data_IF_165980680767
#
_entry.id   IF_165980680767
#
_cell.length_a   1.000
_cell.length_b   1.000
_cell.length_c   1.000
_cell.angle_alpha   90.00
_cell.angle_beta   90.00
_cell.angle_gamma   90.00
#
_symmetry.space_group_name_H-M   'P 1'
#
loop_
_entity.id
_entity.type
_entity.pdbx_description
1 polymer ?
#
# COMPACT_ATOMS: atom_id res chain seq x y z
N UNK A 1 -11.88 16.65 28.58
CA UNK A 1 -12.46 17.24 26.57
C UNK A 1 -12.99 16.21 26.45
N UNK A 2 -13.93 16.60 26.00
CA UNK A 2 -15.75 15.63 25.57
C UNK A 2 -15.32 15.09 23.78
N UNK A 3 -14.82 14.32 23.51
CA UNK A 3 -14.53 13.50 22.01
C UNK A 3 -15.66 13.79 21.46
N UNK A 4 -14.81 14.97 20.01
CA UNK A 4 -16.08 15.32 19.27
C UNK A 4 -16.73 14.32 18.89
N UNK A 5 -18.19 14.57 18.59
CA UNK A 5 -19.29 13.59 17.72
C UNK A 5 -18.51 13.47 16.60
N UNK A 6 -19.05 11.55 16.42
CA UNK A 6 -18.79 11.44 15.34
C UNK A 6 -18.74 11.76 13.74
N UNK A 7 -19.45 12.50 13.55
CA UNK A 7 -19.83 13.03 12.38
C UNK A 7 -19.00 14.29 12.26
N UNK A 8 -18.83 15.76 13.12
CA UNK A 8 -18.53 16.17 13.52
C UNK A 8 -16.79 15.91 13.35
N UNK A 9 -15.86 14.60 13.25
CA UNK A 9 -14.87 14.41 13.24
C UNK A 9 -14.48 13.91 11.57
N UNK A 10 -15.38 13.87 10.94
CA UNK A 10 -15.30 13.46 9.37
C UNK A 10 -15.35 14.52 9.06
N UNK A 11 -16.31 15.67 9.35
CA UNK A 11 -15.93 16.87 8.26
C UNK A 11 -14.41 18.20 8.92
N UNK A 12 -13.97 17.72 9.86
CA UNK A 12 -12.41 17.83 9.99
C UNK A 12 -11.53 17.26 9.03
N UNK A 13 -11.74 16.05 8.99
CA UNK A 13 -10.83 14.90 8.31
C UNK A 13 -10.50 15.46 6.73
N UNK A 14 -11.85 15.47 6.48
CA UNK A 14 -12.12 15.97 5.05
C UNK A 14 -11.21 17.45 5.21
N UNK A 15 -12.01 18.28 5.46
CA UNK A 15 -11.48 19.67 5.76
C UNK A 15 -9.90 19.63 5.56
N UNK A 16 -9.67 18.97 6.78
CA UNK A 16 -7.61 19.15 6.93
C UNK A 16 -7.30 17.98 5.67
N UNK A 17 -8.23 17.58 5.04
CA UNK A 17 -7.67 16.50 3.56
C UNK A 17 -7.59 17.40 2.38
N UNK A 18 -9.04 18.33 2.78
CA UNK A 18 -8.61 19.58 1.09
C UNK A 18 -7.83 20.24 1.33
N UNK A 19 -7.28 20.53 2.67
CA UNK A 19 -5.96 21.89 3.15
C UNK A 19 -4.43 20.82 2.68
N UNK A 20 -4.16 19.75 2.73
CA UNK A 20 -3.50 19.19 2.70
C UNK A 20 -3.83 18.82 1.39
N UNK A 21 -4.11 18.66 0.27
CA UNK A 21 -4.70 18.32 -1.25
C UNK A 21 -3.77 19.45 -1.90
N UNK A 22 -4.99 20.39 -1.17
CA UNK A 22 -3.98 21.98 -2.20
C UNK A 22 -2.82 22.22 -1.68
N UNK A 23 -2.52 21.89 -0.37
CA UNK A 23 -0.56 22.08 -0.31
C UNK A 23 0.04 21.32 -1.25
N UNK A 24 -0.29 19.91 -1.16
CA UNK A 24 0.42 19.31 -2.07
C UNK A 24 0.32 19.35 -3.88
N UNK A 25 -0.61 19.96 -4.07
CA UNK A 25 -1.28 20.07 -5.35
C UNK A 25 0.05 21.61 -6.19
N UNK A 26 0.15 22.71 -4.99
CA UNK A 26 0.55 23.83 -4.85
C UNK A 26 2.46 23.44 -4.74
N UNK A 27 2.95 22.78 -4.02
CA UNK A 27 4.27 22.92 -3.49
C UNK A 27 4.94 20.77 -3.40
N UNK A 28 4.16 20.31 -3.71
CA UNK A 28 4.98 19.11 -4.19
C UNK A 28 5.92 19.16 -5.37
N UNK A 29 7.58 18.53 -4.72
CA UNK A 29 8.41 18.49 -5.98
C UNK A 29 8.06 17.74 -6.85
N UNK A 30 7.05 16.48 -6.84
CA UNK A 30 7.34 15.24 -7.72
C UNK A 30 5.71 15.58 -8.46
N UNK A 31 5.79 15.76 -9.62
CA UNK A 31 4.41 16.22 -10.41
C UNK A 31 3.86 15.20 -10.72
N UNK A 32 3.61 13.81 -10.06
CA UNK A 32 2.57 12.77 -10.13
C UNK A 32 1.29 13.35 -8.45
N UNK A 33 2.56 13.76 -7.67
CA UNK A 33 1.49 14.06 -6.24
C UNK A 33 1.10 15.55 -6.36
N UNK A 34 1.45 16.48 -7.35
CA UNK A 34 1.00 17.84 -7.45
C UNK A 34 -0.42 17.24 -8.05
N UNK A 35 -0.53 16.54 -9.09
CA UNK A 35 -1.59 16.35 -9.75
C UNK A 35 -2.51 15.80 -8.99
N UNK A 36 -2.29 14.30 -8.27
CA UNK A 36 -3.40 14.04 -7.12
C UNK A 36 -3.76 14.99 -6.59
N UNK A 37 -3.29 16.18 -5.63
CA UNK A 37 -3.53 17.25 -4.86
C UNK A 37 -4.44 17.98 -5.70
N UNK A 38 -4.34 18.35 -6.75
CA UNK A 38 -5.36 19.33 -7.46
C UNK A 38 -6.14 17.91 -8.01
N UNK A 39 -6.74 16.90 -8.35
CA UNK A 39 -7.48 16.16 -8.46
C UNK A 39 -8.15 15.66 -7.17
N UNK A 40 -7.72 16.17 -5.84
CA UNK A 40 -8.13 15.12 -4.74
C UNK A 40 -8.84 16.30 -3.63
N UNK A 41 -8.26 17.87 -3.98
CA UNK A 41 -8.77 18.92 -3.25
C UNK A 41 -10.56 19.27 -3.41
N UNK A 42 -11.19 19.01 -4.56
CA UNK A 42 -12.45 19.21 -4.59
C UNK A 42 -13.11 17.99 -3.70
N UNK A 43 -13.07 16.91 -4.07
CA UNK A 43 -13.39 15.62 -3.72
C UNK A 43 -13.65 15.70 -2.36
N UNK A 44 -11.84 16.26 -1.33
CA UNK A 44 -12.07 16.40 0.10
C UNK A 44 -13.13 17.80 0.56
N UNK A 45 -12.80 18.66 -0.26
CA UNK A 45 -13.64 19.78 0.31
C UNK A 45 -15.44 19.79 -0.10
N UNK A 46 -15.98 18.98 -1.00
CA UNK A 46 -17.00 18.48 -1.29
C UNK A 46 -17.45 17.51 0.19
N UNK A 47 -16.82 16.40 0.60
CA UNK A 47 -16.58 15.66 1.63
C UNK A 47 -17.01 16.26 2.90
N UNK A 48 -16.02 17.54 3.31
CA UNK A 48 -16.18 18.43 4.27
C UNK A 48 -17.83 18.72 4.36
N UNK A 49 -17.97 19.57 3.49
CA UNK A 49 -19.37 20.25 3.88
C UNK A 49 -20.41 19.11 3.67
N UNK A 50 -20.59 17.96 3.13
CA UNK A 50 -21.50 17.08 3.22
C UNK A 50 -21.48 16.45 3.94
N UNK A 51 -20.03 16.28 5.21
CA UNK A 51 -20.44 15.41 6.42
C UNK A 51 -20.58 16.54 7.75
N UNK A 52 -19.97 18.17 7.36
CA UNK A 52 -21.35 19.02 8.07
C UNK A 52 -22.76 18.84 8.02
N UNK A 53 -23.12 18.33 6.74
CA UNK A 53 -24.67 18.83 6.96
C UNK A 53 -25.11 17.56 7.32
N UNK A 54 -24.19 16.26 6.64
CA UNK A 54 -24.62 14.65 7.49
C UNK A 54 -24.74 15.03 8.92
N UNK A 55 -24.00 15.76 9.91
CA UNK A 55 -23.45 15.85 11.34
C UNK A 55 -24.44 16.50 12.07
N UNK A 56 -25.14 18.02 10.93
CA UNK A 56 -26.24 18.41 11.08
C UNK A 56 -27.51 17.61 11.37
N UNK A 57 -27.90 17.09 10.53
CA UNK A 57 -29.02 16.29 10.05
C UNK A 57 -28.93 14.70 11.12
N UNK A 58 -28.27 14.76 12.24
CA UNK A 58 -28.05 13.49 12.70
C UNK A 58 -27.86 12.21 12.35
N UNK A 59 -26.85 12.17 10.96
CA UNK A 59 -27.06 10.80 10.33
C UNK A 59 -26.24 9.82 10.41
N UNK A 60 -27.05 8.62 10.78
CA UNK A 60 -26.24 7.24 11.09
C UNK A 60 -24.93 6.94 10.42
N UNK A 61 -24.35 5.98 11.12
CA UNK A 61 -23.31 5.32 10.30
C UNK A 61 -23.31 4.88 8.47
N UNK A 62 -24.67 4.62 8.31
CA UNK A 62 -24.74 4.18 6.96
C UNK A 62 -24.77 4.99 6.14
N UNK A 63 -24.96 6.12 6.53
CA UNK A 63 -25.11 7.77 5.31
C UNK A 63 -23.26 8.11 4.90
N UNK A 64 -22.91 8.24 6.68
CA UNK A 64 -21.38 8.66 6.56
C UNK A 64 -20.36 7.35 6.12
N UNK A 65 -20.55 6.48 5.76
CA UNK A 65 -19.76 5.18 5.39
C UNK A 65 -20.20 5.35 3.88
N UNK A 66 -21.58 5.74 3.01
CA UNK A 66 -21.46 6.06 1.62
C UNK A 66 -20.92 7.05 1.50
N UNK A 67 -20.57 8.22 2.01
CA UNK A 67 -19.85 9.63 1.89
C UNK A 67 -18.32 9.33 2.08
N UNK A 68 -17.94 8.47 2.80
CA UNK A 68 -16.72 7.61 3.00
C UNK A 68 -16.04 6.84 1.67
N UNK A 69 -17.47 6.13 1.00
CA UNK A 69 -17.06 5.55 -0.23
C UNK A 69 -16.84 6.71 -0.88
N UNK A 70 -17.68 7.72 -1.58
CA UNK A 70 -17.89 8.88 -2.45
C UNK A 70 -16.44 9.60 -2.60
N UNK A 71 -16.25 9.96 -1.45
CA UNK A 71 -14.76 10.48 -0.76
C UNK A 71 -13.42 9.59 -1.63
N UNK A 72 -13.15 8.15 -1.40
CA UNK A 72 -12.42 7.08 -2.02
C UNK A 72 -12.44 7.42 -3.38
N UNK A 73 -13.82 7.33 -3.96
CA UNK A 73 -13.88 7.32 -5.36
C UNK A 73 -12.88 8.82 -5.56
N UNK A 74 -13.24 10.12 -5.63
CA UNK A 74 -13.15 11.11 -5.71
C UNK A 74 -11.40 11.42 -5.54
N UNK A 75 -10.50 10.89 -4.19
CA UNK A 75 -9.13 10.81 -3.97
C UNK A 75 -8.88 10.02 -4.37
N UNK A 76 -8.73 8.22 -4.34
CA UNK A 76 -7.99 7.45 -4.91
C UNK A 76 -8.77 6.86 -5.98
N UNK A 77 -9.61 6.60 -6.52
CA UNK A 77 -10.35 5.75 -7.34
C UNK A 77 -10.21 6.37 -9.00
N UNK A 78 -10.54 7.64 -9.07
CA UNK A 78 -10.20 8.48 -10.05
C UNK A 78 -8.89 9.33 -10.37
N UNK A 79 -8.18 9.67 -9.36
CA UNK A 79 -6.78 10.14 -9.70
C UNK A 79 -5.78 8.46 -10.23
N UNK A 80 -6.08 7.37 -9.55
CA UNK A 80 -5.25 6.04 -10.13
C UNK A 80 -6.11 6.01 -11.84
N UNK A 81 -7.52 6.09 -11.85
CA UNK A 81 -7.65 5.99 -13.29
C UNK A 81 -7.28 6.77 -13.88
N UNK A 82 -6.77 7.60 -13.88
CA UNK A 82 -6.61 9.06 -14.75
C UNK A 82 -5.43 8.73 -15.00
N UNK A 83 -4.19 8.74 -14.11
CA UNK A 83 -2.92 8.44 -13.92
C UNK A 83 -2.88 6.67 -15.14
N UNK A 84 -3.78 5.88 -14.85
CA UNK A 84 -3.20 4.31 -15.73
C UNK A 84 -3.45 4.62 -16.78
N UNK A 85 -4.71 5.17 -17.42
CA UNK A 85 -5.36 5.95 -18.32
C UNK A 85 -4.27 6.92 -19.35
N UNK A 86 -3.15 7.88 -18.18
CA UNK A 86 -2.83 9.16 -19.32
C UNK A 86 -1.67 8.10 -19.70
N UNK A 87 -0.89 7.16 -18.69
CA UNK A 87 0.16 6.26 -18.91
C UNK A 87 0.05 5.61 -19.53
N UNK A 88 -1.36 4.78 -20.21
CA UNK A 88 -1.14 4.02 -21.40
C UNK A 88 -1.71 4.64 -22.90
N UNK A 89 -1.50 6.07 -22.87
CA UNK A 89 -1.76 7.11 -23.97
C UNK A 89 -0.43 7.41 -24.15
N UNK A 90 0.55 7.45 -23.39
CA UNK A 90 1.81 8.18 -23.09
C UNK A 90 2.77 7.19 -23.27
N UNK A 91 4.28 7.76 -23.01
CA UNK A 91 5.52 6.84 -22.61
C UNK A 91 5.34 5.96 -21.50
N UNK A 92 5.73 4.64 -21.63
CA UNK A 92 5.61 4.21 -19.93
C UNK A 92 6.18 4.03 -19.04
N UNK A 93 6.93 5.26 -19.15
CA UNK A 93 7.95 6.29 -17.76
C UNK A 93 7.26 7.64 -17.20
N UNK A 94 6.12 7.99 -18.04
CA UNK A 94 5.19 9.00 -17.39
C UNK A 94 4.50 8.17 -16.75
N UNK A 95 3.48 9.43 -15.85
CA UNK A 95 1.95 9.07 -15.25
C UNK A 95 2.53 8.17 -13.54
N UNK A 96 3.86 7.88 -14.04
CA UNK A 96 4.05 6.51 -12.68
C UNK A 96 5.38 6.64 -12.09
N UNK A 97 5.49 6.03 -10.34
CA UNK A 97 6.82 6.58 -9.30
C UNK A 97 7.63 5.50 -10.19
N UNK A 98 9.05 5.65 -9.96
CA UNK A 98 9.85 4.08 -10.14
C UNK A 98 9.45 3.43 -9.28
N UNK A 99 8.82 3.36 -8.28
CA UNK A 99 8.64 2.08 -7.51
C UNK A 99 7.54 1.35 -8.06
N UNK A 100 6.53 1.62 -9.30
CA UNK A 100 5.27 0.81 -9.66
C UNK A 100 6.39 0.19 -11.36
N UNK A 101 7.19 0.94 -11.60
CA UNK A 101 7.56 0.72 -13.26
C UNK A 101 8.81 -0.52 -12.85
N UNK A 102 9.73 -0.36 -11.84
CA UNK A 102 10.68 -1.29 -11.74
C UNK A 102 10.12 -2.62 -10.86
N UNK A 103 8.73 -2.44 -10.12
CA UNK A 103 8.16 -3.68 -9.91
C UNK A 103 7.79 -4.84 -10.85
N UNK A 104 6.60 -3.50 -12.11
CA UNK A 104 6.76 -5.09 -13.57
C UNK A 104 8.01 -4.72 -13.91
N UNK A 105 9.02 -4.23 -14.50
CA UNK A 105 9.88 -4.80 -14.76
C UNK A 105 10.76 -5.81 -14.10
N UNK A 106 11.12 -5.87 -13.34
CA UNK A 106 11.84 -6.87 -12.53
C UNK A 106 10.49 -8.24 -12.78
N UNK A 107 9.93 -8.22 -12.67
CA UNK A 107 8.08 -9.28 -12.76
C UNK A 107 8.84 -8.89 -14.38
N UNK A 108 9.23 -8.87 -15.06
CA UNK A 108 9.54 -8.58 -16.74
C UNK A 108 10.70 -9.91 -16.48
N UNK A 109 11.83 -9.58 -16.02
CA UNK A 109 13.29 -9.78 -15.96
C UNK A 109 12.81 -11.53 -15.64
N UNK A 110 12.16 -11.46 -14.54
CA UNK A 110 12.15 -12.94 -13.98
C UNK A 110 11.29 -13.87 -15.03
N UNK A 111 10.18 -13.51 -15.72
CA UNK A 111 9.10 -14.15 -16.78
C UNK A 111 10.11 -14.26 -17.91
N UNK A 112 11.18 -13.61 -18.05
CA UNK A 112 11.87 -13.79 -18.97
C UNK A 112 13.70 -14.85 -18.99
N UNK A 113 13.17 -15.27 -17.43
CA UNK A 113 14.50 -16.03 -16.62
C UNK A 113 15.21 -15.45 -16.85
N UNK A 114 15.53 -13.77 -17.21
CA UNK A 114 16.66 -13.43 -15.88
C UNK A 114 16.84 -13.22 -14.58
N UNK A 115 17.71 -13.03 -13.67
CA UNK A 115 17.67 -12.28 -12.48
C UNK A 115 17.30 -11.37 -12.12
N UNK A 116 16.08 -10.88 -11.50
CA UNK A 116 15.91 -9.45 -11.11
C UNK A 116 16.62 -8.20 -10.49
N UNK A 117 17.44 -9.38 -9.62
CA UNK A 117 18.53 -8.64 -8.78
C UNK A 117 19.85 -8.05 -9.13
N UNK A 118 20.44 -8.87 -10.85
CA UNK A 118 21.41 -8.82 -11.51
C UNK A 118 20.94 -8.31 -12.91
N UNK A 119 20.11 -7.65 -12.97
CA UNK A 119 20.19 -7.26 -14.20
C UNK A 119 19.60 -5.36 -13.96
N UNK A 120 19.93 -4.53 -15.16
CA UNK A 120 19.82 -3.18 -14.99
C UNK A 120 18.65 -2.85 -16.13
N UNK A 121 17.86 -1.71 -15.18
CA UNK A 121 16.43 -1.64 -15.81
C UNK A 121 16.84 -0.25 -16.94
N UNK A 122 18.34 0.40 -17.11
CA UNK A 122 18.53 1.64 -17.33
C UNK A 122 17.76 1.98 -19.18
N UNK A 123 17.17 0.96 -19.76
CA UNK A 123 16.82 1.02 -20.97
C UNK A 123 15.41 1.34 -21.03
N UNK A 124 14.12 1.95 -21.40
CA UNK A 124 13.08 1.81 -21.17
C UNK A 124 12.27 2.33 -20.87
N UNK A 125 11.33 2.02 -19.84
CA UNK A 125 10.07 3.16 -19.09
C UNK A 125 11.09 3.87 -17.76
N UNK A 126 12.02 3.56 -17.80
CA UNK A 126 12.93 3.98 -16.42
C UNK A 126 14.60 4.65 -16.91
N UNK A 127 14.42 5.39 -17.87
CA UNK A 127 15.51 5.48 -19.18
C UNK A 127 15.90 6.85 -18.66
N UNK A 128 14.80 7.71 -18.31
CA UNK A 128 15.10 9.06 -17.52
C UNK A 128 14.97 9.20 -16.21
N UNK A 129 15.47 8.36 -15.28
CA UNK A 129 15.28 8.30 -13.93
C UNK A 129 16.70 8.04 -13.29
N UNK A 130 17.21 8.43 -12.29
CA UNK A 130 18.44 8.71 -11.87
C UNK A 130 18.99 7.24 -11.57
N UNK A 131 20.33 6.84 -11.79
CA UNK A 131 20.76 5.66 -11.99
C UNK A 131 20.43 4.74 -11.27
N UNK A 132 20.47 4.96 -9.39
CA UNK A 132 20.25 4.45 -8.41
C UNK A 132 18.70 3.62 -8.44
N UNK A 133 17.70 4.87 -9.35
CA UNK A 133 16.75 3.70 -9.38
C UNK A 133 16.32 2.44 -10.62
N UNK A 134 17.23 3.13 -11.76
CA UNK A 134 17.52 1.96 -12.84
C UNK A 134 18.55 0.70 -12.64
N UNK A 135 19.26 0.95 -11.71
CA UNK A 135 20.86 -0.37 -11.43
C UNK A 135 19.80 -0.93 -10.17
N UNK A 136 19.14 -0.94 -9.83
CA UNK A 136 19.04 -1.82 -8.39
C UNK A 136 16.64 -2.22 -8.36
N UNK A 137 16.79 -3.55 -8.15
CA UNK A 137 15.09 -3.68 -7.43
C UNK A 137 15.58 -3.82 -5.59
N UNK A 138 14.94 -2.75 -5.22
CA UNK A 138 14.77 -2.47 -3.57
C UNK A 138 14.24 -3.01 -2.97
N UNK A 139 13.24 -4.35 -3.73
CA UNK A 139 12.80 -4.59 -3.09
C UNK A 139 12.47 -6.53 -2.47
N UNK A 140 11.49 -7.29 -1.40
CA UNK A 140 11.71 -8.48 -1.46
C UNK A 140 11.10 -9.51 -2.57
N UNK A 141 11.20 -10.45 -3.11
CA UNK A 141 10.72 -10.91 -4.03
C UNK A 141 9.03 -11.06 -4.43
N UNK A 142 8.32 -11.27 -3.11
CA UNK A 142 6.69 -11.05 -3.13
C UNK A 142 6.54 -9.91 -3.65
N UNK A 143 7.07 -8.43 -3.97
CA UNK A 143 6.28 -7.68 -4.45
C UNK A 143 6.40 -7.38 -6.12
N UNK A 144 7.03 -8.22 -6.60
CA UNK A 144 6.99 -8.73 -8.37
C UNK A 144 5.48 -9.34 -8.19
N UNK A 145 4.82 -9.89 -7.27
CA UNK A 145 3.65 -10.43 -7.79
C UNK A 145 3.15 -9.10 -8.26
N UNK A 146 3.01 -8.32 -8.37
CA UNK A 146 1.98 -6.29 -8.61
C UNK A 146 2.62 -6.40 -9.78
N UNK A 147 3.80 -6.44 -10.49
CA UNK A 147 4.13 -6.45 -11.55
C UNK A 147 4.07 -7.16 -12.61
N UNK A 148 3.49 -8.83 -12.20
CA UNK A 148 2.99 -9.81 -12.89
C UNK A 148 1.85 -9.58 -14.35
N UNK A 149 1.19 -8.84 -13.70
CA UNK A 149 -0.39 -8.60 -14.44
C UNK A 149 0.43 -8.14 -15.87
N UNK A 150 1.28 -6.91 -16.06
CA UNK A 150 2.47 -6.57 -17.16
C UNK A 150 3.17 -7.11 -17.42
N UNK A 151 3.82 -7.68 -16.89
CA UNK A 151 5.06 -8.83 -17.42
C UNK A 151 4.09 -10.14 -18.09
N UNK A 152 3.24 -10.38 -17.63
CA UNK A 152 2.59 -11.26 -18.38
C UNK A 152 1.64 -10.78 -19.98
N UNK A 153 1.88 -9.45 -20.51
CA UNK A 153 0.73 -8.98 -21.11
C UNK A 153 -0.43 -8.73 -21.22
N UNK A 154 -1.43 -8.35 -19.55
CA UNK A 154 -2.60 -7.83 -19.46
C UNK A 154 -2.05 -6.42 -20.65
N UNK A 155 -3.28 -6.10 -21.21
CA UNK A 155 -3.71 -5.11 -22.02
C UNK A 155 -3.47 -3.96 -20.38
N UNK A 156 -3.01 -2.45 -21.30
CA UNK A 156 -3.25 -1.66 -20.86
C UNK A 156 -4.47 -0.69 -20.30
N UNK A 157 -5.13 -0.08 -19.65
CA UNK A 157 -4.41 0.06 -18.07
C UNK A 157 -4.49 -0.55 -17.38
N UNK A 158 -5.39 -2.18 -17.46
CA UNK A 158 -5.67 -2.82 -16.53
C UNK A 158 -4.13 -3.92 -15.84
N UNK A 159 -2.93 -3.43 -16.98
CA UNK A 159 -1.34 -3.80 -16.56
C UNK A 159 -1.18 -3.15 -15.45
N UNK A 160 -1.25 -2.35 -14.55
CA UNK A 160 -0.33 -1.20 -14.70
C UNK A 160 -0.71 -1.35 -12.66
N UNK A 161 0.75 -1.53 -11.88
CA UNK A 161 0.64 -1.95 -10.91
C UNK A 161 0.03 -1.93 -10.02
N UNK A 162 -0.09 -0.42 -9.69
CA UNK A 162 -1.07 0.38 -9.04
C UNK A 162 -2.13 0.13 -8.64
N UNK A 163 -2.93 -1.02 -10.00
CA UNK A 163 -4.13 -1.24 -9.59
C UNK A 163 -4.66 -2.37 -8.96
N UNK A 164 -3.16 -3.26 -9.00
CA UNK A 164 -3.13 -4.18 -8.29
C UNK A 164 -2.51 -4.37 -7.25
N UNK A 165 -1.72 -2.85 -6.43
CA UNK A 165 -1.52 -2.80 -5.11
C UNK A 165 -2.83 -1.97 -5.05
N UNK A 166 -3.81 -1.33 -5.14
CA UNK A 166 -5.13 -0.72 -5.20
C UNK A 166 -6.16 -1.90 -4.85
N UNK A 167 -6.36 -3.12 -5.20
CA UNK A 167 -6.66 -4.22 -5.43
C UNK A 167 -6.59 -4.65 -4.47
N UNK A 168 -5.12 -5.24 -4.11
CA UNK A 168 -4.46 -6.18 -2.96
C UNK A 168 -4.88 -5.58 -1.55
N UNK A 169 -4.48 -4.06 -1.76
CA UNK A 169 -4.79 -3.58 -0.11
C UNK A 169 -6.25 -3.45 0.46
N UNK A 170 -6.67 -3.26 -1.02
CA UNK A 170 -8.62 -3.52 -0.40
C UNK A 170 -8.87 -4.48 -0.41
N UNK A 171 -8.85 -5.25 -0.74
CA UNK A 171 -8.94 -6.99 -0.44
C UNK A 171 -8.66 -7.18 0.61
N UNK A 172 -7.07 -7.20 1.46
CA UNK A 172 -6.82 -7.28 3.09
C UNK A 172 -6.93 -6.39 3.27
N UNK A 173 -7.51 -5.02 3.26
CA UNK A 173 -8.21 -3.96 4.33
C UNK A 173 -9.64 -4.21 4.35
N UNK A 174 -10.49 -5.11 3.85
CA UNK A 174 -11.32 -5.34 3.79
C UNK A 174 -12.22 -6.98 4.72
N UNK A 175 -11.03 -7.62 4.67
CA UNK A 175 -10.38 -8.82 5.20
C UNK A 175 -10.42 -8.65 6.65
N UNK A 176 -9.06 -6.76 7.07
CA UNK A 176 -8.71 -6.86 8.26
C UNK A 176 -9.87 -6.37 9.14
N UNK A 177 -10.65 -5.45 8.20
CA UNK A 177 -11.71 -4.38 8.90
C UNK A 177 -13.23 -5.60 9.47
N UNK A 178 -13.43 -6.85 8.53
CA UNK A 178 -13.98 -7.61 8.78
C UNK A 178 -13.66 -8.46 9.94
N UNK A 179 -12.37 -8.94 10.49
CA UNK A 179 -12.00 -9.37 11.57
C UNK A 179 -11.57 -8.61 12.36
N UNK A 180 -11.58 -7.19 12.19
CA UNK A 180 -11.48 -6.15 13.49
C UNK A 180 -12.63 -6.21 14.45
N UNK A 181 -12.50 -6.48 15.41
CA UNK A 181 -13.42 -6.13 16.90
C UNK A 181 -14.10 -4.91 17.20
N UNK A 182 -15.46 -4.59 17.03
CA UNK A 182 -15.55 -3.67 16.87
C UNK A 182 -16.94 -3.06 16.52
N UNK A 183 -17.90 -1.76 17.00
CA UNK A 183 -19.20 -1.72 16.33
C UNK A 183 -18.12 -1.07 14.78
N UNK A 184 -19.36 -0.58 14.21
CA UNK A 184 -19.46 0.15 12.71
C UNK A 184 -18.98 1.25 12.70
N UNK A 185 -19.12 1.90 13.52
CA UNK A 185 -18.50 3.34 13.48
C UNK A 185 -16.84 3.17 14.12
N UNK A 186 -16.50 2.23 15.08
CA UNK A 186 -15.22 2.16 14.92
C UNK A 186 -14.24 1.63 13.84
N UNK A 187 -14.92 0.89 12.76
CA UNK A 187 -14.77 0.20 11.77
C UNK A 187 -14.70 0.99 10.50
N UNK A 188 -15.46 2.38 10.46
CA UNK A 188 -15.66 3.17 9.83
C UNK A 188 -14.29 4.57 10.23
N UNK A 189 -14.21 4.48 11.41
CA UNK A 189 -13.13 5.60 11.76
C UNK A 189 -11.56 4.80 11.32
N UNK A 190 -11.18 3.46 11.56
CA UNK A 190 -10.43 2.62 11.42
C UNK A 190 -10.21 2.97 9.36
N UNK A 191 -10.89 2.50 8.96
CA UNK A 191 -11.07 2.61 7.27
C UNK A 191 -10.93 3.89 6.93
N UNK A 192 -10.99 5.18 7.52
CA UNK A 192 -11.08 6.52 6.98
C UNK A 192 -9.77 6.87 7.36
N UNK A 193 -9.19 6.63 8.82
CA UNK A 193 -7.88 6.17 8.81
C UNK A 193 -6.99 5.85 8.03
N UNK A 194 -7.02 4.77 7.44
CA UNK A 194 -6.48 3.85 6.67
C UNK A 194 -6.47 4.44 5.16
N UNK A 195 -7.61 4.66 4.78
CA UNK A 195 -7.83 5.15 2.95
C UNK A 195 -7.98 6.58 2.94
N UNK A 196 -8.89 7.29 3.51
CA UNK A 196 -8.79 8.87 3.59
C UNK A 196 -8.04 9.74 4.39
N UNK A 197 -7.14 9.42 5.00
CA UNK A 197 -5.65 9.78 4.95
C UNK A 197 -4.92 10.49 3.85
N UNK A 198 -4.38 11.84 3.66
CA UNK A 198 -3.96 11.90 2.47
C UNK A 198 -2.93 11.19 2.33
N UNK A 199 -2.14 10.88 3.24
CA UNK A 199 -1.00 10.46 3.18
C UNK A 199 -1.06 9.16 2.88
N UNK A 200 -2.12 8.33 2.91
CA UNK A 200 -2.57 7.07 2.24
C UNK A 200 -3.16 6.98 0.96
N UNK A 201 -4.05 8.03 0.68
CA UNK A 201 -5.07 8.09 -0.38
C UNK A 201 -3.94 9.09 -1.56
N UNK A 202 -2.87 9.91 -0.97
CA UNK A 202 -1.58 10.32 -2.21
C UNK A 202 -1.37 8.99 -2.52
N UNK A 203 -0.61 8.02 -1.51
CA UNK A 203 0.27 6.76 -2.11
C UNK A 203 -0.41 5.90 -2.77
N UNK A 204 -1.53 5.74 -2.73
CA UNK A 204 -2.10 4.77 -3.76
C UNK A 204 -2.51 4.69 -4.67
N UNK A 205 -3.06 5.82 -5.21
CA UNK A 205 -3.07 6.10 -6.79
C UNK A 205 -1.29 6.77 -7.37
N UNK A 206 -0.57 7.24 -6.83
CA UNK A 206 1.04 7.29 -7.37
C UNK A 206 1.76 6.48 -7.16
N UNK A 207 1.78 5.38 -6.30
CA UNK A 207 3.40 4.33 -6.02
C UNK A 207 2.61 3.16 -5.75
N UNK A 208 2.43 3.34 -4.02
CA UNK A 208 1.39 2.30 -3.87
C UNK A 208 1.45 0.97 -3.22
N UNK A 209 3.47 0.60 -3.82
CA UNK A 209 3.92 -0.45 -2.87
C UNK A 209 3.96 -0.90 -1.39
N UNK A 210 4.12 0.40 -0.81
CA UNK A 210 3.55 0.30 0.79
C UNK A 210 2.40 -0.29 1.62
N UNK A 211 1.21 -0.09 0.07
CA UNK A 211 -0.31 -0.10 0.99
C UNK A 211 -0.54 -1.35 1.43
N UNK A 212 0.00 -2.47 0.14
CA UNK A 212 -0.42 -3.99 0.87
C UNK A 212 0.06 -3.91 2.10
N UNK A 213 1.97 -3.86 1.80
CA UNK A 213 2.21 -4.24 3.36
C UNK A 213 1.73 -3.95 5.01
N UNK A 214 1.05 -2.66 4.52
CA UNK A 214 0.40 -1.69 5.78
C UNK A 214 -0.85 -2.43 6.39
N UNK A 215 -1.41 -2.54 5.14
CA UNK A 215 -2.77 -3.76 5.13
C UNK A 215 -2.93 -5.43 5.78
N UNK A 216 -1.24 -5.82 5.24
CA UNK A 216 -1.08 -7.31 6.11
C UNK A 216 -0.48 -6.94 7.45
N UNK A 217 -0.13 -6.04 7.64
CA UNK A 217 0.40 -5.90 9.18
C UNK A 217 -0.97 -5.75 9.94
N UNK A 218 -1.39 -4.98 9.44
CA UNK A 218 -3.40 -4.39 9.85
C UNK A 218 -3.65 -5.88 10.28
N UNK A 219 -4.35 -6.40 9.17
CA UNK A 219 -4.50 -7.27 9.10
C UNK A 219 -4.03 -8.54 10.58
N UNK A 220 -2.60 -8.77 10.32
CA UNK A 220 -1.58 -10.00 10.99
C UNK A 220 -1.95 -9.11 12.57
N UNK A 221 -2.49 -7.54 13.23
CA UNK A 221 -2.63 -7.58 14.25
C UNK A 221 -4.17 -7.88 14.66
N UNK A 222 -5.16 -7.65 13.65
CA UNK A 222 -6.75 -8.50 13.29
C UNK A 222 -6.74 -9.57 14.29
N UNK A 223 -5.57 -10.33 13.37
CA UNK A 223 -5.46 -11.73 13.93
C UNK A 223 -4.86 -12.27 15.08
N UNK A 224 -3.91 -11.69 15.95
CA UNK A 224 -3.57 -11.11 17.05
C UNK A 224 -4.36 -11.32 18.29
N UNK A 225 -5.45 -10.05 18.16
CA UNK A 225 -6.35 -9.62 18.62
C UNK A 225 -7.22 -10.90 18.67
N UNK A 226 -7.32 -11.68 17.61
CA UNK A 226 -8.30 -12.66 17.43
C UNK A 226 -7.70 -14.03 18.34
N UNK A 227 -6.83 -13.96 18.71
CA UNK A 227 -6.06 -14.58 18.88
C UNK A 227 -5.79 -16.09 18.15
N UNK A 228 -4.97 -15.45 16.96
CA UNK A 228 -4.82 -16.53 15.79
C UNK A 228 -3.61 -16.06 15.79
N UNK A 229 -2.62 -16.76 16.40
CA UNK A 229 -0.77 -16.67 16.17
C UNK A 229 -0.48 -16.98 14.61
N UNK A 230 -1.08 -18.29 14.45
CA UNK A 230 -0.68 -18.84 13.18
C UNK A 230 -0.90 -18.19 11.56
N UNK A 231 -2.40 -17.57 12.07
CA UNK A 231 -3.09 -16.81 10.82
C UNK A 231 -1.60 -15.63 11.01
N UNK A 232 -1.79 -14.98 12.03
CA UNK A 232 -1.42 -13.78 12.15
C UNK A 232 0.18 -13.72 11.53
N UNK A 233 1.03 -14.90 11.49
CA UNK A 233 2.04 -15.10 11.16
C UNK A 233 2.25 -15.50 10.01
N UNK A 234 1.60 -16.00 9.30
CA UNK A 234 1.38 -15.79 7.78
C UNK A 234 1.40 -14.78 6.92
N UNK A 235 0.34 -13.73 7.62
CA UNK A 235 0.14 -12.53 6.65
C UNK A 235 1.38 -11.37 6.89
N UNK A 236 2.17 -11.82 8.44
CA UNK A 236 3.11 -10.75 8.52
C UNK A 236 4.83 -11.46 7.92
N UNK A 237 4.12 -12.94 7.10
CA UNK A 237 5.53 -13.40 6.44
C UNK A 237 5.38 -13.13 5.44
N UNK A 238 4.33 -12.37 4.19
CA UNK A 238 3.50 -11.82 3.15
C UNK A 238 4.48 -10.84 3.27
N UNK A 239 4.07 -10.06 4.41
CA UNK A 239 4.66 -8.45 4.35
C UNK A 239 5.92 -8.38 4.13
N UNK A 240 6.77 -9.28 5.07
CA UNK A 240 8.12 -9.69 5.41
C UNK A 240 8.86 -9.88 4.04
N UNK A 241 8.16 -10.65 2.90
CA UNK A 241 8.81 -11.24 1.97
C UNK A 241 8.20 -10.21 1.01
N UNK A 242 7.24 -8.98 0.89
CA UNK A 242 7.57 -7.64 0.19
C UNK A 242 8.08 -6.82 0.17
N UNK A 243 8.54 -6.26 1.42
CA UNK A 243 9.19 -5.18 1.95
C UNK A 243 9.95 -5.32 2.75
N UNK A 244 11.44 -4.72 3.43
CA UNK A 244 11.87 -4.54 4.56
C UNK A 244 11.16 -3.62 5.51
N UNK A 245 10.51 -2.69 5.51
CA UNK A 245 9.88 -2.32 6.11
C UNK A 245 8.62 -2.68 6.82
N UNK A 246 8.76 -3.63 6.45
CA UNK A 246 7.48 -5.14 7.48
C UNK A 246 8.39 -5.26 8.99
N UNK A 247 9.79 -5.73 8.46
CA UNK A 247 10.91 -6.26 9.69
C UNK A 247 10.46 -5.32 11.20
N UNK A 248 10.49 -4.13 11.05
CA UNK A 248 10.60 -3.59 12.21
C UNK A 248 9.65 -3.69 13.08
N UNK A 249 8.59 -4.33 12.72
CA UNK A 249 7.14 -4.24 13.16
C UNK A 249 6.74 -6.26 13.78
N UNK A 250 7.94 -7.03 12.85
CA UNK A 250 7.80 -8.26 13.35
C UNK A 250 8.12 -8.47 14.68
N UNK A 251 8.85 -7.89 15.62
CA UNK A 251 9.35 -8.87 16.55
C UNK A 251 8.09 -7.88 17.73
N UNK A 252 7.57 -6.70 17.65
CA UNK A 252 6.35 -6.16 18.42
C UNK A 252 5.02 -7.03 18.31
N UNK A 253 4.99 -7.54 17.20
CA UNK A 253 3.77 -8.80 16.91
C UNK A 253 4.14 -9.80 17.34
N UNK A 254 5.77 -10.29 17.30
CA UNK A 254 5.94 -11.94 18.49
C UNK A 254 5.44 -11.66 19.88
N UNK A 255 6.02 -10.65 20.31
CA UNK A 255 5.85 -10.21 21.87
C UNK A 255 4.52 -10.25 22.18
N UNK A 256 3.33 -10.03 21.47
CA UNK A 256 1.97 -9.61 21.42
C UNK A 256 1.62 -11.18 20.73
N UNK A 257 2.12 -11.98 20.37
CA UNK A 257 1.69 -13.19 19.87
C UNK A 257 1.33 -14.03 21.10
N UNK A 258 -0.15 -14.40 21.54
CA UNK A 258 -0.97 -15.51 22.41
C UNK A 258 -1.76 -15.92 22.02
N UNK A 259 -2.05 -17.41 22.85
CA UNK A 259 -2.73 -18.21 22.28
C UNK A 259 -3.94 -18.37 22.90
N UNK A 260 -5.27 -18.61 22.78
CA UNK A 260 -6.88 -18.91 23.37
C UNK A 260 -6.53 -18.94 24.99
N UNK A 261 -5.77 -19.64 25.61
CA UNK A 261 -5.67 -19.93 26.95
C UNK A 261 -4.60 -18.74 27.40
N UNK A 262 -4.11 -17.33 26.77
CA UNK A 262 -3.34 -16.17 26.90
C UNK A 262 -1.79 -16.81 27.05
N UNK A 263 -1.33 -18.12 27.14
CA UNK A 263 -0.41 -18.68 26.91
C UNK A 263 0.48 -17.52 25.80
N UNK A 264 1.76 -17.77 26.05
CA UNK A 264 2.88 -17.03 24.59
C UNK A 264 3.31 -18.08 23.43
N UNK A 265 3.01 -17.27 22.70
CA UNK A 265 2.50 -18.07 21.33
C UNK A 265 3.71 -17.52 20.63
N UNK A 266 5.09 -17.58 20.73
CA UNK A 266 5.64 -17.09 19.83
C UNK A 266 5.80 -17.92 18.35
N UNK A 267 6.38 -19.27 18.92
CA UNK A 267 6.89 -19.69 18.05
C UNK A 267 5.56 -20.24 16.66
N UNK A 268 4.35 -20.47 17.15
CA UNK A 268 2.86 -20.56 16.19
C UNK A 268 2.80 -18.87 15.42
N UNK A 269 3.48 -18.10 16.30
CA UNK A 269 3.54 -16.77 15.04
C UNK A 269 4.93 -16.67 14.09
N UNK A 270 5.90 -16.97 14.55
CA UNK A 270 7.91 -17.03 14.12
C UNK A 270 7.53 -17.96 13.04
N UNK A 271 6.93 -19.66 13.65
CA UNK A 271 7.04 -20.81 12.78
C UNK A 271 6.77 -19.78 10.81
N UNK A 272 5.44 -19.66 10.91
CA UNK A 272 4.76 -19.49 9.28
C UNK A 272 5.72 -18.40 8.60
N UNK A 273 5.66 -17.13 9.34
CA UNK A 273 6.89 -15.92 9.30
C UNK A 273 8.01 -16.50 8.25
N UNK A 274 8.86 -17.55 9.42
CA UNK A 274 10.00 -17.97 9.14
C UNK A 274 9.72 -18.97 7.95
N UNK A 275 9.21 -19.82 7.27
CA UNK A 275 8.53 -20.33 6.41
C UNK A 275 8.13 -19.93 4.90
N UNK A 276 7.65 -18.48 5.21
CA UNK A 276 7.11 -17.80 3.89
C UNK A 276 8.46 -16.93 3.45
N UNK A 277 8.89 -16.43 4.77
CA UNK A 277 10.33 -15.67 4.23
C UNK A 277 11.14 -16.67 3.16
N UNK A 278 11.84 -18.14 3.91
CA UNK A 278 12.78 -18.53 3.34
C UNK A 278 11.77 -18.73 1.78
N UNK A 279 10.63 -19.62 1.94
CA UNK A 279 10.09 -19.90 0.84
C UNK A 279 10.43 -19.15 -0.43
N UNK A 280 9.99 -17.93 -0.33
CA UNK A 280 9.93 -16.78 -0.96
C UNK A 280 11.69 -16.43 -1.14
N UNK A 281 12.62 -15.80 -0.41
CA UNK A 281 13.21 -15.56 -0.55
C UNK A 281 14.92 -16.70 -1.03
N UNK A 282 14.74 -18.07 -0.71
CA UNK A 282 15.43 -18.83 -0.89
C UNK A 282 15.24 -18.82 -2.39
N UNK A 283 14.83 -19.29 -3.60
CA UNK A 283 15.32 -19.00 -5.16
C UNK A 283 15.99 -17.92 -5.45
N UNK A 284 15.38 -16.80 -4.94
CA UNK A 284 16.58 -15.68 -5.57
C UNK A 284 17.93 -15.66 -4.53
N UNK A 285 18.03 -15.44 -3.31
CA UNK A 285 19.53 -15.63 -2.68
C UNK A 285 20.29 -16.95 -3.28
N UNK A 286 19.57 -18.19 -3.33
CA UNK A 286 20.19 -19.22 -3.98
C UNK A 286 20.69 -19.12 -5.47
N UNK A 287 20.04 -18.45 -6.55
CA UNK A 287 20.01 -17.59 -7.31
C UNK A 287 21.55 -17.08 -7.86
N UNK A 288 21.57 -15.84 -6.97
CA UNK A 288 22.51 -14.87 -7.01
C UNK A 288 22.79 -14.60 -5.68
N UNK A 289 23.56 -14.56 -4.84
CA UNK A 289 23.27 -13.90 -3.39
C UNK A 289 24.29 -12.67 -3.04
N UNK A 290 25.42 -12.15 -4.06
CA UNK A 290 25.51 -11.04 -3.98
C UNK A 290 24.83 -10.04 -4.28
N UNK A 291 24.37 -10.63 -5.66
CA UNK A 291 23.65 -9.40 -6.28
C UNK A 291 22.28 -9.06 -5.29
N UNK A 292 21.35 -10.19 -4.41
CA UNK A 292 20.44 -10.03 -3.81
C UNK A 292 20.56 -9.23 -2.93
N UNK A 293 22.12 -9.72 -2.30
CA UNK A 293 22.41 -8.35 -1.18
C UNK A 293 22.62 -7.30 -1.26
N UNK A 294 22.93 -6.97 -2.49
CA UNK A 294 23.35 -5.37 -3.23
C UNK A 294 22.08 -4.56 -3.35
N UNK A 295 21.06 -5.26 -3.77
CA UNK A 295 19.59 -4.82 -4.41
C UNK A 295 18.97 -4.28 -3.36
N UNK A 296 18.68 -5.87 -2.35
CA UNK A 296 17.57 -6.25 -1.30
C UNK A 296 18.21 -5.47 0.11
N UNK A 297 19.25 -5.29 0.37
CA UNK A 297 19.68 -4.94 1.40
C UNK A 297 20.53 -4.08 1.46
N UNK A 298 21.59 -3.78 0.62
CA UNK A 298 22.29 -2.67 1.06
C UNK A 298 22.27 -1.57 0.03
N UNK A 299 21.68 -1.58 -0.72
CA UNK A 299 20.86 -0.19 -1.55
C UNK A 299 20.11 0.41 -0.99
N UNK A 300 19.07 0.02 0.13
CA UNK A 300 18.03 0.45 0.78
C UNK A 300 18.60 1.21 1.86
N UNK A 301 19.89 0.74 2.17
CA UNK A 301 20.72 1.07 3.38
C UNK A 301 21.49 2.23 3.18
N UNK A 302 21.86 2.67 1.78
CA UNK A 302 22.51 3.36 1.47
C UNK A 302 24.05 3.26 1.41
N UNK A 303 24.14 1.56 1.78
CA UNK A 303 25.85 0.91 1.74
C UNK A 303 25.69 0.14 0.06
N UNK A 304 25.33 0.62 -1.14
CA UNK A 304 25.20 -0.37 -2.25
C UNK A 304 25.31 1.47 -3.48
#
# INVERSE_FOLDING_TARGET
>A
MRMPRPGAADAVLYALGAAVAGGVGLFAAIPLQREWGRLAVGPYAAGAVAAFVLHRLGAGVRARTWLAAAVVVGVVVMPLALEATWRARSHPGLHAQSEVIITEEAARALLQGRDPYATTYVHGPLAARPLGTTTHFPYLPLMMAFGMPRAAGLPAPLSDARLWFAVGTSGVGGLMLRRWPGEAERKLRVAQALVLLPTSALLLPTGGDDMPVVALLGLAVAFLAARKPRAAGVVAGLAAAMKQTAWPVLPFLLLAARNRDGSRARAAFAGPVAVIVVAVMAPFVLWHPAAFVEDAVKFPLGLG
#
